data_IF_621862124335
#
_entry.id   IF_621862124335
#
_cell.length_a   1.000
_cell.length_b   1.000
_cell.length_c   1.000
_cell.angle_alpha   90.00
_cell.angle_beta   90.00
_cell.angle_gamma   90.00
#
_symmetry.space_group_name_H-M   'P 1'
#
loop_
_entity.id
_entity.type
_entity.pdbx_description
1 polymer ?
#
# COMPACT_ATOMS: atom_id res chain seq x y z
N UNK A 1 17.66 -2.95 10.58
CA UNK A 1 17.06 -1.98 11.22
C UNK A 1 16.45 -1.27 9.41
N UNK A 2 15.47 -1.63 9.68
CA UNK A 2 14.48 -1.12 8.54
C UNK A 2 14.22 0.36 7.80
N UNK A 3 14.55 0.81 6.93
CA UNK A 3 14.64 1.74 5.54
C UNK A 3 13.55 1.99 4.69
N UNK A 4 13.10 3.16 3.96
CA UNK A 4 12.56 2.70 3.24
C UNK A 4 12.80 2.09 2.01
N UNK A 5 12.57 1.27 0.81
CA UNK A 5 12.41 0.91 -0.24
C UNK A 5 12.67 1.86 -1.04
N UNK A 6 13.44 1.77 -2.29
CA UNK A 6 13.81 2.77 -3.19
C UNK A 6 12.56 3.34 -3.98
N UNK A 7 11.68 2.50 -4.65
CA UNK A 7 10.72 3.08 -5.31
C UNK A 7 9.33 2.36 -5.18
N UNK A 8 8.62 2.65 -5.91
CA UNK A 8 7.05 1.07 -5.76
C UNK A 8 6.67 1.50 -7.10
N UNK A 9 6.47 0.13 -7.77
CA UNK A 9 5.90 -0.46 -8.98
C UNK A 9 4.50 0.11 -9.32
N UNK A 10 3.57 -0.74 -8.51
CA UNK A 10 2.60 -1.39 -8.74
C UNK A 10 2.05 -1.55 -6.75
N UNK A 11 0.58 -0.85 -6.83
CA UNK A 11 -0.19 -0.46 -5.31
C UNK A 11 -1.34 -1.20 -6.07
N UNK A 12 -1.47 -1.96 -5.41
CA UNK A 12 -3.62 -3.06 -5.49
C UNK A 12 -4.15 -2.56 -3.98
N UNK A 13 -5.11 -1.94 -3.89
CA UNK A 13 -5.77 -2.07 -2.58
C UNK A 13 -7.10 -2.42 -3.00
N UNK A 14 -7.91 -3.20 -2.29
CA UNK A 14 -8.89 -4.33 -1.99
C UNK A 14 -9.49 -4.27 -0.71
N UNK A 15 -10.73 -4.44 -0.94
CA UNK A 15 -11.43 -4.95 0.42
C UNK A 15 -11.57 -5.89 0.29
N UNK A 16 -11.49 -6.98 1.13
CA UNK A 16 -11.91 -8.51 1.47
C UNK A 16 -12.83 -8.54 2.85
N UNK A 17 -12.67 -9.90 3.46
CA UNK A 17 -13.93 -10.23 4.40
C UNK A 17 -15.40 -10.00 3.73
N UNK A 18 -16.54 -10.10 5.16
CA UNK A 18 -17.62 -9.87 4.82
C UNK A 18 -18.40 -8.57 5.48
N UNK A 19 -19.12 -7.99 5.05
CA UNK A 19 -20.17 -6.47 5.52
C UNK A 19 -19.80 -6.94 7.05
N UNK A 20 -19.79 -7.23 7.68
CA UNK A 20 -19.86 -7.23 9.19
C UNK A 20 -18.34 -6.77 9.52
N UNK A 21 -17.13 -7.60 9.14
CA UNK A 21 -15.92 -7.74 9.22
C UNK A 21 -15.16 -7.17 7.91
N UNK A 22 -15.38 -6.20 7.10
CA UNK A 22 -14.71 -6.16 5.76
C UNK A 22 -13.15 -5.87 6.39
N UNK A 23 -11.81 -6.30 5.64
CA UNK A 23 -10.87 -6.21 5.57
C UNK A 23 -10.02 -5.54 4.54
N UNK A 24 -9.01 -4.53 4.89
CA UNK A 24 -8.53 -3.71 3.56
C UNK A 24 -6.99 -4.57 3.40
N UNK A 25 -6.79 -4.69 2.30
CA UNK A 25 -5.96 -5.50 1.90
C UNK A 25 -5.09 -4.69 1.14
N UNK A 26 -4.07 -4.99 1.13
CA UNK A 26 -2.97 -3.80 0.44
C UNK A 26 -1.40 -4.55 0.32
N UNK A 27 -1.68 -4.81 -1.52
CA UNK A 27 -0.65 -5.49 -2.23
C UNK A 27 0.47 -4.12 -2.66
N UNK A 28 1.76 -4.67 -3.05
CA UNK A 28 2.84 -3.28 -3.05
C UNK A 28 3.72 -4.40 -3.95
N UNK A 29 4.36 -4.08 -5.09
CA UNK A 29 5.19 -4.33 -5.55
C UNK A 29 6.14 -2.85 -6.05
N UNK A 30 7.64 -3.18 -5.52
CA UNK A 30 8.61 -2.19 -5.37
C UNK A 30 10.01 -2.73 -6.53
N UNK A 31 11.14 -1.71 -6.10
CA UNK A 31 12.21 -2.15 -6.12
C UNK A 31 13.05 -1.60 -5.52
N UNK A 32 13.71 -2.34 -4.91
CA UNK A 32 14.83 -2.21 -4.12
C UNK A 32 16.42 -1.69 -5.10
N UNK A 33 17.48 -0.91 -3.70
CA UNK A 33 18.43 -0.83 -4.57
C UNK A 33 19.67 -1.47 -4.94
N UNK A 34 19.73 -2.57 -4.42
CA UNK A 34 20.49 -3.58 -4.00
C UNK A 34 19.44 -5.21 -4.05
N UNK A 35 20.36 -6.00 -4.07
CA UNK A 35 19.26 -7.62 -4.07
C UNK A 35 19.80 -7.73 -2.49
N UNK A 36 19.05 -9.19 -2.18
CA UNK A 36 18.86 -9.19 -0.47
C UNK A 36 18.37 -8.57 0.42
N UNK A 37 17.52 -7.85 0.19
CA UNK A 37 16.89 -7.26 1.25
C UNK A 37 15.82 -8.06 1.73
N UNK A 38 15.53 -7.69 2.97
CA UNK A 38 14.61 -8.66 3.73
C UNK A 38 13.90 -7.85 4.63
N UNK A 39 12.89 -8.82 5.18
CA UNK A 39 11.86 -8.56 5.74
C UNK A 39 11.10 -6.89 5.66
N UNK A 40 10.54 -7.22 4.13
CA UNK A 40 9.70 -6.68 3.48
C UNK A 40 8.57 -6.34 3.79
N UNK A 41 7.92 -5.03 3.89
CA UNK A 41 6.50 -4.85 4.95
C UNK A 41 5.79 -3.67 4.15
N UNK A 42 4.69 -3.34 4.67
CA UNK A 42 4.26 -2.52 4.76
C UNK A 42 3.74 -1.63 6.23
N UNK A 43 4.02 -0.89 6.57
CA UNK A 43 4.51 -0.42 8.10
C UNK A 43 3.23 1.12 8.11
N UNK A 44 1.72 0.36 8.41
CA UNK A 44 0.79 1.48 8.33
C UNK A 44 0.87 3.07 8.83
N UNK A 45 0.85 4.02 8.73
CA UNK A 45 0.43 4.89 9.63
C UNK A 45 -0.81 4.73 10.82
N UNK A 46 -0.32 5.31 12.16
CA UNK A 46 -1.43 5.24 13.14
C UNK A 46 -1.69 7.00 13.28
N UNK A 47 -3.44 6.76 12.98
CA UNK A 47 -4.01 7.99 12.98
C UNK A 47 -4.55 8.22 14.50
N UNK A 48 -4.24 9.32 15.32
CA UNK A 48 -5.30 9.74 16.51
C UNK A 48 -6.79 10.39 15.63
N UNK A 49 -6.79 11.19 14.75
CA UNK A 49 -7.58 11.91 14.38
C UNK A 49 -7.54 11.31 12.69
N UNK A 50 -8.89 11.09 12.12
CA UNK A 50 -8.65 10.94 11.02
C UNK A 50 -8.74 11.63 9.49
N UNK A 51 -7.44 11.29 8.94
CA UNK A 51 -7.39 12.23 7.67
C UNK A 51 -7.83 12.99 7.15
N UNK A 52 -8.84 14.04 6.55
CA UNK A 52 -9.97 15.06 5.89
C UNK A 52 -9.74 14.21 4.33
N UNK A 53 -8.82 13.61 4.41
CA UNK A 53 -8.41 12.98 2.63
C UNK A 53 -8.99 11.90 2.38
N UNK A 54 -9.33 11.00 3.88
CA UNK A 54 -10.15 9.58 4.01
C UNK A 54 -8.91 9.07 2.93
N UNK A 55 -7.25 9.34 3.17
CA UNK A 55 -6.22 7.92 2.72
C UNK A 55 -5.48 7.88 4.26
N UNK A 56 -5.59 6.64 3.65
CA UNK A 56 -4.45 5.85 4.90
C UNK A 56 -3.00 5.46 4.35
N UNK A 57 -2.74 5.97 4.83
CA UNK A 57 -0.63 6.11 4.34
C UNK A 57 0.18 4.58 5.15
N UNK A 58 1.22 4.43 4.46
CA UNK A 58 1.94 3.34 4.70
C UNK A 58 3.45 3.61 4.00
N UNK A 59 4.25 3.42 4.83
CA UNK A 59 5.41 3.07 4.20
C UNK A 59 6.55 1.65 3.96
N UNK A 60 6.61 1.60 2.65
CA UNK A 60 7.19 0.48 2.24
C UNK A 60 8.58 0.49 2.80
N UNK A 61 8.75 -1.18 3.87
CA UNK A 61 10.05 -0.62 4.60
C UNK A 61 10.99 -1.89 4.37
N UNK A 62 11.55 -2.50 4.34
CA UNK A 62 12.51 -3.24 4.34
C UNK A 62 14.20 -3.23 5.28
N UNK A 63 14.66 -4.26 5.39
CA UNK A 63 15.93 -4.51 6.24
C UNK A 63 17.26 -4.74 4.86
N UNK A 64 17.72 -3.61 4.74
CA UNK A 64 18.89 -3.67 3.80
C UNK A 64 20.20 -4.32 4.28
N UNK A 65 20.64 -5.31 3.32
CA UNK A 65 22.02 -5.74 3.45
C UNK A 65 23.08 -4.84 3.53
N UNK A 66 24.32 -5.16 4.29
CA UNK A 66 25.50 -4.92 4.82
C UNK A 66 26.75 -4.49 3.73
N UNK A 67 26.30 -5.37 3.02
CA UNK A 67 27.28 -6.13 1.70
C UNK A 67 26.51 -6.56 0.78
N UNK A 68 25.74 -5.69 -0.56
CA UNK A 68 25.14 -6.64 -1.45
C UNK A 68 25.71 -5.77 -2.81
N UNK A 69 25.30 -6.31 -3.87
CA UNK A 69 25.34 -5.77 -5.63
C UNK A 69 24.52 -4.78 -5.75
N UNK A 70 25.02 -3.28 -6.34
CA UNK A 70 24.18 -2.44 -6.80
C UNK A 70 23.12 -2.73 -8.02
N UNK A 71 22.25 -3.81 -7.62
CA UNK A 71 21.45 -3.92 -8.80
C UNK A 71 20.14 -4.24 -8.41
N UNK A 72 19.11 -3.30 -9.10
CA UNK A 72 18.03 -3.60 -8.63
C UNK A 72 16.95 -4.95 -8.65
N UNK A 73 16.17 -5.18 -7.54
CA UNK A 73 16.09 -6.17 -7.03
C UNK A 73 13.88 -6.46 -6.77
N UNK A 74 13.63 -6.73 -7.63
CA UNK A 74 12.24 -6.78 -7.18
C UNK A 74 11.91 -7.05 -5.14
N UNK A 75 10.96 -6.81 -5.03
CA UNK A 75 10.36 -6.74 -3.72
C UNK A 75 8.93 -6.65 -4.03
N UNK A 76 8.30 -7.23 -2.97
CA UNK A 76 6.94 -7.64 -2.74
C UNK A 76 6.40 -7.83 -1.01
N UNK A 77 5.55 -6.52 -0.75
CA UNK A 77 4.83 -7.15 0.34
C UNK A 77 3.41 -7.05 0.22
N UNK A 78 2.79 -7.10 1.49
CA UNK A 78 1.73 -7.54 1.61
C UNK A 78 0.63 -6.94 3.13
N UNK A 79 0.18 -6.20 3.49
CA UNK A 79 -0.63 -5.78 4.75
C UNK A 79 -2.13 -6.24 4.40
N UNK A 80 -2.59 -6.72 5.56
CA UNK A 80 -4.02 -6.92 5.82
C UNK A 80 -4.39 -6.33 6.90
N UNK A 81 -6.03 -5.43 7.19
CA UNK A 81 -6.18 -5.42 8.55
C UNK A 81 -7.62 -4.86 8.45
N UNK A 82 -7.89 -4.44 9.20
CA UNK A 82 -9.62 -3.93 9.41
C UNK A 82 -9.84 -2.80 8.92
N UNK A 83 -10.57 -2.78 7.82
CA UNK A 83 -10.90 -1.64 7.46
C UNK A 83 -11.90 -0.61 7.88
N UNK A 84 -11.30 0.69 8.04
CA UNK A 84 -11.59 1.56 8.77
C UNK A 84 -12.62 2.64 7.76
N UNK A 85 -13.46 3.22 8.82
CA UNK A 85 -14.77 3.50 8.16
C UNK A 85 -14.81 5.17 7.29
N UNK A 86 -13.58 5.62 7.32
CA UNK A 86 -13.27 7.00 7.13
C UNK A 86 -12.34 6.21 5.43
N UNK A 87 -11.55 5.48 5.84
CA UNK A 87 -10.18 4.57 4.72
C UNK A 87 -11.36 4.63 3.02
N UNK A 88 -10.66 5.76 2.13
CA UNK A 88 -11.75 5.28 1.16
C UNK A 88 -10.49 5.09 -0.21
N UNK A 89 -9.23 5.04 0.37
CA UNK A 89 -7.73 4.66 -0.15
C UNK A 89 -6.28 4.70 0.13
N UNK A 90 -5.45 4.25 -0.13
CA UNK A 90 -4.41 3.75 0.47
C UNK A 90 -2.89 5.45 0.09
N UNK A 91 -2.25 5.12 0.72
CA UNK A 91 -0.98 5.69 0.09
C UNK A 91 0.30 5.37 0.37
N UNK A 92 1.23 4.62 -0.62
CA UNK A 92 2.29 3.94 -0.25
C UNK A 92 3.53 5.14 -0.24
N UNK A 93 4.42 5.45 0.71
CA UNK A 93 5.56 6.11 0.45
C UNK A 93 6.83 4.79 0.27
N UNK A 94 7.91 5.72 -0.45
CA UNK A 94 8.81 4.84 -0.51
C UNK A 94 9.84 5.97 -1.03
N UNK A 95 10.98 5.66 -1.16
CA UNK A 95 12.51 7.19 -1.31
C UNK A 95 11.94 7.50 -2.37
N UNK A 96 11.85 7.39 -3.29
CA UNK A 96 11.72 7.86 -4.66
C UNK A 96 10.56 8.48 -5.35
N UNK A 97 9.53 7.63 -4.60
CA UNK A 97 8.01 8.11 -5.27
C UNK A 97 7.13 7.77 -4.00
N UNK A 98 5.68 8.10 -4.64
CA UNK A 98 4.52 8.33 -3.55
C UNK A 98 3.24 7.25 -4.93
N UNK A 99 2.96 6.19 -4.00
CA UNK A 99 1.66 6.09 -5.15
C UNK A 99 0.73 5.79 -4.43
N UNK A 100 -1.00 6.34 -4.81
CA UNK A 100 -1.71 6.33 -3.65
C UNK A 100 -2.84 5.91 -5.04
N UNK A 101 -4.04 4.97 -3.91
CA UNK A 101 -4.71 3.77 -4.97
C UNK A 101 -5.88 3.95 -4.36
N UNK A 102 -7.15 4.20 -5.22
CA UNK A 102 -8.36 3.68 -4.25
C UNK A 102 -9.04 2.19 -4.01
N UNK A 103 -9.38 2.37 -2.66
CA UNK A 103 -9.69 1.42 -2.27
C UNK A 103 -11.36 0.66 -3.21
N UNK A 104 -11.40 -0.10 -3.77
CA UNK A 104 -12.68 -0.10 -4.91
C UNK A 104 -13.44 -1.19 -3.70
N UNK A 105 -14.41 -0.79 -3.45
CA UNK A 105 -15.44 -1.57 -3.13
C UNK A 105 -16.19 -2.79 -3.92
N UNK A 106 -16.22 -3.81 -3.57
CA UNK A 106 -16.54 -5.01 -4.43
C UNK A 106 -18.27 -4.97 -4.67
N UNK A 107 -18.72 -4.17 -3.70
CA UNK A 107 -20.56 -4.22 -4.06
C UNK A 107 -20.85 -2.99 -4.44
N UNK A 108 -19.89 -1.89 -5.22
CA UNK A 108 -19.99 -0.17 -5.24
C UNK A 108 -20.37 -0.46 -7.11
N UNK A 109 -20.38 -2.31 -7.21
CA UNK A 109 -20.26 -2.28 -9.10
C UNK A 109 -21.62 -1.67 -9.59
N UNK A 110 -22.03 -0.67 -9.09
CA UNK A 110 -24.20 -0.07 -9.60
C UNK A 110 -23.78 1.75 -9.81
N UNK A 111 -22.87 2.60 -9.73
CA UNK A 111 -22.48 4.09 -9.94
C UNK A 111 -21.43 4.14 -11.23
N UNK A 112 -20.87 3.72 -12.09
CA UNK A 112 -20.20 4.29 -13.10
C UNK A 112 -21.23 3.80 -14.78
N UNK A 113 -22.40 3.92 -14.63
CA UNK A 113 -23.14 4.75 -16.45
C UNK A 113 -23.97 5.59 -16.08
N UNK A 114 -23.56 7.10 -15.57
CA UNK A 114 -23.81 8.30 -15.97
C UNK A 114 -22.73 9.10 -16.96
N UNK A 115 -23.07 9.05 -17.87
CA UNK A 115 -22.78 10.43 -18.70
C UNK A 115 -22.27 10.04 -20.43
N UNK A 116 -23.30 9.59 -20.71
CA UNK A 116 -23.49 10.33 -22.47
C UNK A 116 -24.85 10.57 -23.27
N UNK A 117 -25.00 11.53 -23.15
CA UNK A 117 -25.92 12.24 -23.52
C UNK A 117 -26.10 12.70 -24.95
#
# INVERSE_FOLDING_TARGET
MSELVREIVEVNASIDGDEENPLLVVEVEGLAPTIGWANIRLDPHVYITPPDDGVQDFDLVGDRPADAAEVLSEVEAAWEGPLLDWCIGVRIHAVDNLIEDEVFEPWDEDDDESEAA
#
